data_IF_628457377744
#
_entry.id   IF_628457377744
#
_cell.length_a   1.000
_cell.length_b   1.000
_cell.length_c   1.000
_cell.angle_alpha   90.00
_cell.angle_beta   90.00
_cell.angle_gamma   90.00
#
_symmetry.space_group_name_H-M   'P 1'
#
loop_
_entity.id
_entity.type
_entity.pdbx_description
1 polymer ?
#
# COMPACT_ATOMS: atom_id res chain seq x y z
N UNK A 1 -17.12 -27.94 8.10
CA UNK A 1 -18.02 -27.17 8.34
C UNK A 1 -18.25 -26.25 6.91
N UNK A 2 -19.57 -25.98 6.76
CA UNK A 2 -19.84 -25.71 4.90
C UNK A 2 -19.71 -23.98 5.35
N UNK A 3 -19.40 -23.34 4.41
CA UNK A 3 -19.56 -21.80 3.90
C UNK A 3 -21.10 -21.33 4.11
N UNK A 4 -21.59 -20.56 4.96
CA UNK A 4 -23.04 -19.93 5.17
C UNK A 4 -23.02 -18.58 4.04
N UNK A 5 -24.16 -18.83 3.53
CA UNK A 5 -24.19 -17.09 2.98
C UNK A 5 -24.95 -16.31 3.85
N UNK A 6 -23.99 -14.82 3.77
CA UNK A 6 -24.28 -13.92 4.70
C UNK A 6 -25.31 -13.08 3.16
N UNK A 7 -25.97 -11.89 3.82
CA UNK A 7 -26.93 -10.95 3.79
C UNK A 7 -26.24 -9.77 3.64
N UNK A 8 -25.42 -9.10 2.56
CA UNK A 8 -25.19 -7.74 2.48
C UNK A 8 -26.24 -6.96 2.13
N UNK A 9 -26.04 -5.12 2.45
CA UNK A 9 -27.45 -4.28 1.80
C UNK A 9 -26.40 -3.20 0.39
N UNK A 10 -27.15 -3.03 -0.29
CA UNK A 10 -26.66 -1.96 -1.44
C UNK A 10 -25.36 -1.00 -1.00
N UNK A 11 -26.23 -0.11 0.12
CA UNK A 11 -25.56 0.69 0.74
C UNK A 11 -24.31 0.53 1.65
N UNK A 12 -24.60 -1.12 1.47
CA UNK A 12 -22.79 -1.45 2.26
C UNK A 12 -21.49 -1.82 0.98
N UNK A 13 -21.94 -1.07 0.05
CA UNK A 13 -21.57 -1.29 -1.15
C UNK A 13 -20.80 0.61 -1.35
N UNK A 14 -20.25 1.45 -0.44
CA UNK A 14 -19.35 2.64 -0.27
C UNK A 14 -18.18 2.08 -2.15
N UNK A 15 -17.79 3.38 -2.28
CA UNK A 15 -17.00 3.64 -3.11
C UNK A 15 -15.75 2.72 -2.15
N UNK A 16 -15.76 1.37 -3.08
CA UNK A 16 -13.96 0.48 -2.07
C UNK A 16 -13.29 0.20 -3.75
N UNK A 17 -11.72 -0.02 -3.19
CA UNK A 17 -11.35 -0.59 -4.56
C UNK A 17 -10.85 -1.78 -5.09
N UNK A 18 -11.85 -2.87 -4.45
CA UNK A 18 -11.88 -4.10 -4.41
C UNK A 18 -12.54 -4.49 -4.83
N UNK A 19 -13.70 -3.52 -6.07
CA UNK A 19 -14.66 -4.15 -6.65
C UNK A 19 -13.98 -4.74 -8.34
N UNK A 20 -13.27 -5.40 -8.09
CA UNK A 20 -12.20 -5.96 -9.36
C UNK A 20 -11.27 -5.33 -9.57
N UNK A 21 -10.36 -5.14 -10.59
CA UNK A 21 -10.19 -3.93 -11.16
C UNK A 21 -10.95 -3.50 -12.20
N UNK A 22 -10.40 -2.45 -12.40
CA UNK A 22 -10.84 -1.33 -13.81
C UNK A 22 -10.65 -2.11 -14.98
N UNK A 23 -11.45 -3.09 -15.19
CA UNK A 23 -11.41 -3.51 -16.95
C UNK A 23 -12.52 -2.89 -17.36
N UNK A 24 -12.17 -2.91 -18.98
CA UNK A 24 -13.27 -2.41 -19.47
C UNK A 24 -14.51 -2.87 -20.04
N UNK A 25 -15.17 -2.51 -19.47
CA UNK A 25 -16.62 -2.98 -19.96
C UNK A 25 -16.80 -2.89 -20.95
N UNK A 26 -16.94 -3.42 -21.78
CA UNK A 26 -18.18 -2.82 -23.55
C UNK A 26 -18.87 -2.27 -22.57
N UNK A 27 -19.45 -1.15 -23.21
CA UNK A 27 -20.35 -0.32 -23.14
C UNK A 27 -21.96 -0.88 -23.06
N UNK A 28 -22.07 -2.05 -24.50
CA UNK A 28 -23.18 -2.52 -24.41
C UNK A 28 -23.17 -3.89 -23.29
N UNK A 29 -22.01 -4.63 -22.86
CA UNK A 29 -22.62 -5.70 -21.75
C UNK A 29 -22.66 -4.23 -20.43
N UNK A 30 -22.38 -3.44 -20.29
CA UNK A 30 -22.89 -2.75 -19.03
C UNK A 30 -24.07 -2.41 -19.02
N UNK A 31 -24.57 -1.74 -20.56
CA UNK A 31 -26.05 -1.65 -20.48
C UNK A 31 -26.64 -2.64 -20.35
N UNK A 32 -26.67 -3.66 -21.35
CA UNK A 32 -27.15 -5.52 -20.86
C UNK A 32 -27.16 -5.81 -19.62
N UNK A 33 -26.20 -5.62 -18.77
CA UNK A 33 -25.90 -5.93 -17.04
C UNK A 33 -26.88 -4.78 -16.18
N UNK A 34 -26.97 -3.36 -16.89
CA UNK A 34 -27.90 -2.89 -16.03
C UNK A 34 -28.67 -2.92 -16.69
N UNK A 35 -29.75 -3.48 -17.46
CA UNK A 35 -31.02 -3.69 -17.77
C UNK A 35 -31.27 -5.07 -17.37
N UNK A 36 -30.41 -6.03 -17.09
CA UNK A 36 -31.01 -7.57 -16.50
C UNK A 36 -30.86 -7.08 -15.05
N UNK A 37 -30.64 -6.22 -14.45
CA UNK A 37 -30.57 -5.51 -13.30
C UNK A 37 -32.06 -5.39 -13.06
N UNK A 38 -31.89 -3.82 -13.67
CA UNK A 38 -33.33 -3.03 -13.89
C UNK A 38 -34.84 -4.34 -13.56
N UNK A 39 -34.51 -5.24 -14.83
CA UNK A 39 -35.92 -5.92 -15.06
C UNK A 39 -35.56 -7.22 -14.28
N UNK A 40 -34.59 -7.98 -13.82
CA UNK A 40 -34.90 -8.94 -13.17
C UNK A 40 -33.84 -9.52 -11.84
N UNK A 41 -33.44 -8.08 -11.39
CA UNK A 41 -33.11 -7.87 -10.33
C UNK A 41 -31.60 -8.73 -10.09
N UNK A 42 -30.81 -8.74 -9.12
CA UNK A 42 -29.51 -9.35 -8.56
C UNK A 42 -29.63 -10.21 -8.00
N UNK A 43 -29.59 -12.02 -8.03
CA UNK A 43 -29.04 -13.00 -6.70
C UNK A 43 -28.17 -13.65 -7.43
N UNK A 44 -27.13 -13.65 -6.05
CA UNK A 44 -26.18 -14.73 -6.35
C UNK A 44 -26.44 -16.28 -5.83
N UNK A 45 -26.26 -17.22 -6.50
CA UNK A 45 -26.59 -18.54 -6.29
C UNK A 45 -25.63 -18.80 -5.06
N UNK A 46 -25.98 -19.06 -4.17
CA UNK A 46 -24.69 -19.78 -2.84
C UNK A 46 -24.03 -21.35 -3.06
N UNK A 47 -25.34 -22.10 -3.87
CA UNK A 47 -25.36 -23.53 -3.43
C UNK A 47 -24.51 -23.99 -5.21
N UNK A 48 -24.44 -23.35 -5.98
CA UNK A 48 -23.84 -23.21 -7.39
C UNK A 48 -22.27 -22.56 -7.75
N UNK A 49 -21.24 -23.22 -6.99
CA UNK A 49 -20.04 -22.94 -7.32
C UNK A 49 -19.34 -22.71 -8.56
N UNK A 50 -20.02 -21.91 -9.56
CA UNK A 50 -18.91 -21.82 -10.52
C UNK A 50 -18.74 -20.11 -11.93
N UNK A 51 -17.92 -19.96 -12.12
CA UNK A 51 -17.64 -19.07 -13.79
C UNK A 51 -18.72 -18.42 -14.07
N UNK A 52 -18.37 -17.00 -13.69
CA UNK A 52 -18.93 -16.14 -14.28
C UNK A 52 -20.41 -16.08 -15.30
N UNK A 53 -21.47 -16.90 -15.00
CA UNK A 53 -22.41 -16.79 -16.01
C UNK A 53 -23.56 -16.88 -14.99
N UNK A 54 -24.55 -15.43 -14.92
CA UNK A 54 -25.74 -15.48 -14.03
C UNK A 54 -26.77 -16.58 -14.30
N UNK A 55 -26.85 -16.91 -13.15
CA UNK A 55 -27.92 -17.62 -12.18
C UNK A 55 -29.12 -16.76 -11.81
N UNK A 56 -29.75 -16.58 -13.11
CA UNK A 56 -31.00 -15.34 -12.50
C UNK A 56 -31.99 -16.12 -12.05
N UNK A 57 -32.67 -15.89 -10.58
CA UNK A 57 -33.29 -17.16 -10.02
C UNK A 57 -34.46 -16.21 -9.79
N UNK A 58 -35.59 -16.03 -10.08
CA UNK A 58 -37.28 -15.00 -9.06
C UNK A 58 -36.90 -15.62 -8.04
N UNK A 59 -37.54 -13.93 -7.24
CA UNK A 59 -37.86 -14.34 -6.15
C UNK A 59 -38.79 -15.10 -5.69
N UNK A 60 -38.47 -16.01 -4.40
CA UNK A 60 -39.61 -16.51 -3.60
C UNK A 60 -40.31 -15.96 -3.05
N UNK A 61 -41.59 -16.32 -2.97
CA UNK A 61 -42.72 -15.20 -2.31
C UNK A 61 -42.00 -15.54 -0.70
N UNK A 62 -41.78 -16.75 -0.28
CA UNK A 62 -40.96 -16.95 1.25
C UNK A 62 -40.23 -15.97 1.27
N UNK A 63 -39.12 -15.61 0.61
CA UNK A 63 -38.11 -14.45 0.54
C UNK A 63 -38.59 -13.08 0.64
N UNK A 64 -39.51 -12.86 -0.26
CA UNK A 64 -39.92 -11.40 -0.15
C UNK A 64 -40.87 -11.39 1.43
N UNK A 65 -41.59 -12.01 1.70
CA UNK A 65 -42.45 -12.27 2.88
C UNK A 65 -41.56 -12.46 3.96
N UNK A 66 -40.08 -12.95 4.52
CA UNK A 66 -39.24 -12.77 5.34
C UNK A 66 -38.99 -11.22 5.78
N UNK A 67 -39.49 -11.30 6.51
CA UNK A 67 -39.26 -9.28 7.08
C UNK A 67 -37.93 -10.24 7.62
N UNK A 68 -36.74 -8.93 7.21
CA UNK A 68 -35.62 -8.65 7.22
C UNK A 68 -35.30 -8.79 8.84
N UNK A 69 -34.84 -10.00 9.72
CA UNK A 69 -34.89 -10.67 11.04
C UNK A 69 -33.37 -9.86 11.01
N UNK A 70 -33.33 -8.59 11.68
CA UNK A 70 -31.99 -7.99 12.18
C UNK A 70 -31.18 -9.02 13.07
N UNK A 71 -30.07 -9.84 12.73
CA UNK A 71 -29.31 -10.64 13.39
C UNK A 71 -29.08 -9.78 14.69
N UNK A 72 -28.99 -10.29 15.76
CA UNK A 72 -29.01 -9.96 16.93
C UNK A 72 -27.50 -9.44 17.37
N UNK A 73 -26.08 -9.96 16.50
CA UNK A 73 -25.04 -9.23 16.73
C UNK A 73 -24.69 -7.93 15.56
N UNK A 74 -25.88 -7.33 15.12
CA UNK A 74 -25.69 -6.11 14.25
C UNK A 74 -26.00 -5.41 14.73
N UNK A 75 -26.55 -5.46 16.25
CA UNK A 75 -27.61 -4.50 16.98
C UNK A 75 -26.57 -4.04 18.59
N UNK A 76 -24.96 -4.73 18.82
CA UNK A 76 -24.13 -4.17 19.60
C UNK A 76 -23.88 -2.51 19.87
N UNK A 77 -25.32 -1.82 19.67
CA UNK A 77 -24.94 -0.73 20.11
C UNK A 77 -23.88 -0.51 21.42
N UNK A 78 -23.36 -1.42 22.07
CA UNK A 78 -22.33 -1.40 23.21
C UNK A 78 -20.96 -1.63 23.05
N UNK A 79 -20.36 -0.34 23.42
CA UNK A 79 -19.03 0.22 22.84
C UNK A 79 -17.83 -1.07 22.30
N UNK A 80 -18.16 -1.68 20.62
CA UNK A 80 -17.06 -2.20 20.26
C UNK A 80 -17.56 -2.89 18.71
N UNK A 81 -17.94 -2.30 17.95
CA UNK A 81 -17.83 -2.25 16.77
C UNK A 81 -18.02 -3.41 16.06
N UNK A 82 -18.82 -3.89 15.25
CA UNK A 82 -18.55 -4.86 13.68
C UNK A 82 -19.56 -4.60 12.54
N UNK A 83 -19.86 -3.20 12.60
CA UNK A 83 -19.57 -2.83 11.01
C UNK A 83 -17.92 -3.79 10.07
N UNK A 84 -18.48 -4.58 8.98
CA UNK A 84 -17.07 -5.39 8.24
C UNK A 84 -16.08 -5.04 8.86
N UNK A 85 -15.32 -5.81 10.17
CA UNK A 85 -13.93 -5.42 11.03
C UNK A 85 -13.17 -4.61 9.37
N UNK A 86 -12.65 -3.42 9.99
CA UNK A 86 -11.95 -3.27 9.21
C UNK A 86 -10.53 -4.43 8.50
N UNK A 87 -10.59 -4.69 7.08
CA UNK A 87 -10.06 -5.81 6.49
C UNK A 87 -10.71 -6.84 6.23
N UNK A 88 -12.40 -7.02 7.02
CA UNK A 88 -12.80 -7.73 6.35
C UNK A 88 -12.90 -8.19 4.60
N UNK A 89 -12.75 -9.14 3.77
CA UNK A 89 -13.04 -9.61 2.32
C UNK A 89 -14.25 -10.40 2.92
N UNK A 90 -15.50 -9.47 2.19
CA UNK A 90 -16.35 -9.69 1.69
C UNK A 90 -16.45 -10.48 0.02
N UNK A 91 -16.37 -11.44 -0.33
CA UNK A 91 -16.24 -11.62 -2.06
C UNK A 91 -17.00 -10.87 -2.63
N UNK A 92 -17.28 -10.19 -3.03
CA UNK A 92 -18.15 -9.57 -4.32
C UNK A 92 -17.47 -10.28 -5.54
N UNK A 93 -17.25 -11.34 -6.22
CA UNK A 93 -17.11 -11.58 -7.61
C UNK A 93 -18.46 -11.01 -8.07
N UNK A 94 -17.74 -9.94 -9.10
CA UNK A 94 -18.23 -9.36 -10.54
C UNK A 94 -18.66 -7.63 -9.36
N UNK A 95 -17.25 -7.31 -9.96
CA UNK A 95 -17.28 -5.58 -10.26
C UNK A 95 -18.35 -5.14 -11.34
N UNK A 96 -18.69 -5.07 -11.79
CA UNK A 96 -19.29 -4.95 -13.20
C UNK A 96 -20.84 -5.14 -12.84
N UNK A 97 -21.10 -5.81 -12.19
CA UNK A 97 -22.64 -6.11 -11.15
C UNK A 97 -22.58 -5.68 -9.77
N UNK A 98 -21.91 -5.19 -9.23
CA UNK A 98 -21.72 -4.38 -8.09
C UNK A 98 -21.68 -2.90 -8.82
N UNK A 99 -21.29 -2.59 -9.77
CA UNK A 99 -21.31 -1.04 -10.40
C UNK A 99 -22.73 -0.54 -11.19
N UNK A 100 -23.00 -1.88 -11.96
CA UNK A 100 -24.31 -1.55 -12.42
C UNK A 100 -25.15 -1.98 -11.15
N UNK A 101 -25.47 -2.31 -10.34
CA UNK A 101 -26.29 -2.48 -9.37
C UNK A 101 -26.51 -0.60 -8.68
N UNK A 102 -25.48 -0.34 -8.77
CA UNK A 102 -24.85 1.17 -7.74
C UNK A 102 -25.56 2.34 -9.41
N UNK A 103 -24.73 2.18 -10.21
CA UNK A 103 -25.94 2.88 -11.94
C UNK A 103 -26.93 2.82 -11.36
N UNK A 104 -27.50 1.29 -11.45
CA UNK A 104 -29.44 1.19 -11.50
C UNK A 104 -30.07 2.01 -10.29
N UNK A 105 -29.24 2.06 -9.24
CA UNK A 105 -29.98 2.65 -7.86
C UNK A 105 -29.94 4.23 -7.89
N UNK A 106 -28.85 5.02 -8.70
CA UNK A 106 -28.07 6.13 -8.63
C UNK A 106 -29.31 6.64 -9.97
N UNK A 107 -29.57 5.70 -10.83
CA UNK A 107 -30.93 6.10 -12.01
C UNK A 107 -31.96 6.28 -11.71
N UNK A 108 -32.38 5.26 -10.99
CA UNK A 108 -34.03 5.50 -10.27
C UNK A 108 -33.74 6.36 -9.18
N UNK A 109 -32.99 7.01 -8.65
CA UNK A 109 -32.70 7.71 -7.62
C UNK A 109 -32.85 9.27 -8.34
N UNK A 110 -32.12 9.49 -9.36
CA UNK A 110 -31.90 10.39 -10.23
C UNK A 110 -33.11 10.67 -10.95
N UNK A 111 -33.91 10.00 -11.65
CA UNK A 111 -34.90 9.83 -12.07
C UNK A 111 -36.37 9.93 -11.39
N UNK A 112 -36.14 9.99 -9.97
CA UNK A 112 -37.47 10.67 -9.13
C UNK A 112 -38.19 9.53 -9.42
N UNK A 113 -38.12 8.10 -9.93
CA UNK A 113 -38.61 6.82 -9.95
C UNK A 113 -38.98 6.25 -8.45
N UNK A 114 -40.55 6.57 -8.13
CA UNK A 114 -41.06 5.88 -6.80
C UNK A 114 -40.08 3.98 -6.57
N UNK A 115 -39.87 4.09 -5.79
CA UNK A 115 -39.23 2.60 -5.62
C UNK A 115 -40.61 1.53 -5.58
N UNK A 116 -41.53 2.52 -4.83
CA UNK A 116 -43.02 1.57 -4.85
C UNK A 116 -43.17 1.03 -6.18
N UNK A 117 -43.38 1.54 -7.55
CA UNK A 117 -43.08 1.34 -9.19
C UNK A 117 -42.29 0.53 -9.41
N UNK A 118 -41.28 0.07 -8.70
CA UNK A 118 -40.19 -0.67 -9.53
C UNK A 118 -40.49 -2.13 -9.36
N UNK A 119 -39.99 -3.28 -10.29
CA UNK A 119 -39.99 -4.73 -10.07
C UNK A 119 -40.45 -5.23 -8.65
N UNK A 120 -40.66 -5.99 -8.10
CA UNK A 120 -40.06 -7.07 -6.66
C UNK A 120 -39.00 -7.57 -6.77
N UNK A 121 -38.35 -8.01 -8.12
CA UNK A 121 -37.43 -8.79 -8.39
C UNK A 121 -35.92 -7.42 -7.80
N UNK A 122 -36.34 -6.16 -8.45
CA UNK A 122 -35.20 -5.05 -8.60
C UNK A 122 -35.60 -4.56 -6.84
N UNK A 123 -36.76 -4.57 -6.54
CA UNK A 123 -36.48 -4.22 -5.15
C UNK A 123 -36.12 -4.82 -3.95
N UNK A 124 -36.14 -6.06 -4.10
CA UNK A 124 -34.93 -7.41 -3.50
C UNK A 124 -33.97 -7.06 -4.03
N UNK A 125 -33.32 -7.03 -5.18
CA UNK A 125 -31.86 -6.57 -5.11
C UNK A 125 -31.34 -5.33 -4.66
N UNK A 126 -32.10 -4.78 -4.47
CA UNK A 126 -32.12 -2.84 -3.70
C UNK A 126 -31.62 -3.58 -2.13
N UNK A 127 -32.29 -4.42 -1.90
CA UNK A 127 -32.20 -4.74 -0.48
C UNK A 127 -31.22 -5.72 -0.10
N UNK A 128 -30.72 -6.50 -0.98
CA UNK A 128 -29.67 -7.43 -0.47
C UNK A 128 -28.73 -7.96 -1.78
N UNK A 129 -27.58 -8.23 -0.95
CA UNK A 129 -26.44 -8.42 -2.13
C UNK A 129 -25.74 -9.87 -1.07
N UNK A 130 -26.05 -11.12 -1.37
CA UNK A 130 -25.28 -11.90 -0.91
C UNK A 130 -23.65 -12.36 -1.16
N UNK A 131 -22.92 -12.33 0.32
CA UNK A 131 -21.64 -12.61 0.25
C UNK A 131 -21.19 -14.13 0.53
N UNK A 132 -20.85 -14.57 0.39
CA UNK A 132 -19.97 -15.93 0.90
C UNK A 132 -19.31 -15.26 1.84
N UNK A 133 -18.80 -15.60 3.08
CA UNK A 133 -17.61 -14.86 3.94
C UNK A 133 -17.23 -16.49 4.92
N UNK A 134 -16.16 -16.85 4.69
CA UNK A 134 -15.49 -18.11 5.38
C UNK A 134 -16.06 -17.86 7.16
N UNK A 135 -16.76 -18.82 7.30
CA UNK A 135 -16.82 -18.80 9.43
C UNK A 135 -15.63 -19.21 9.86
N UNK A 136 -14.97 -18.69 10.26
CA UNK A 136 -13.50 -18.71 11.04
C UNK A 136 -13.92 -18.62 12.44
N UNK A 137 -13.27 -19.52 13.04
CA UNK A 137 -13.35 -19.94 14.91
C UNK A 137 -12.47 -18.77 15.56
N UNK A 138 -11.41 -17.98 14.86
CA UNK A 138 -10.39 -17.22 14.87
C UNK A 138 -9.85 -16.01 14.29
N UNK A 139 -8.86 -15.26 14.67
CA UNK A 139 -8.60 -13.87 13.85
C UNK A 139 -7.54 -15.03 13.33
N UNK A 140 -6.54 -15.76 13.53
CA UNK A 140 -5.65 -16.54 13.16
C UNK A 140 -6.18 -17.46 11.87
N UNK A 141 -7.03 -18.10 12.24
CA UNK A 141 -7.71 -19.11 11.18
C UNK A 141 -8.22 -18.34 9.66
N UNK A 142 -8.72 -16.94 10.26
CA UNK A 142 -9.13 -16.00 9.07
C UNK A 142 -7.84 -15.76 8.20
N UNK A 143 -6.79 -14.73 8.82
CA UNK A 143 -5.87 -14.52 8.54
C UNK A 143 -5.03 -15.52 7.47
N UNK A 144 -4.96 -17.19 8.29
CA UNK A 144 -4.25 -18.05 7.38
C UNK A 144 -5.24 -18.37 6.06
N UNK A 145 -6.07 -18.34 6.05
CA UNK A 145 -6.85 -18.69 5.27
C UNK A 145 -6.76 -17.59 4.35
N UNK A 146 -6.62 -16.31 4.41
CA UNK A 146 -6.60 -15.14 3.37
C UNK A 146 -5.22 -14.86 3.35
N UNK A 147 -4.31 -15.76 3.99
CA UNK A 147 -2.58 -15.24 3.96
C UNK A 147 -2.44 -15.04 2.61
N UNK A 148 -2.42 -15.55 1.09
CA UNK A 148 -2.16 -15.65 0.20
C UNK A 148 -3.87 -14.74 -0.45
N UNK A 149 -4.46 -14.18 0.16
CA UNK A 149 -5.76 -13.55 -0.52
C UNK A 149 -5.93 -12.07 0.04
N UNK A 150 -5.46 -11.32 -0.79
CA UNK A 150 -5.54 -9.48 -0.51
C UNK A 150 -6.01 -8.85 -1.41
N UNK A 151 -6.74 -7.79 -0.97
CA UNK A 151 -7.44 -6.96 -1.81
C UNK A 151 -6.96 -6.30 -2.91
N UNK A 152 -5.33 -6.14 -2.71
CA UNK A 152 -4.64 -6.10 -3.68
C UNK A 152 -4.28 -7.08 -5.19
N UNK A 153 -4.33 -8.67 -4.29
CA UNK A 153 -4.32 -9.57 -4.99
C UNK A 153 -5.62 -10.28 -5.89
N UNK A 154 -6.67 -9.87 -5.07
CA UNK A 154 -8.25 -9.95 -6.11
C UNK A 154 -8.36 -8.94 -7.13
N UNK A 155 -7.80 -7.82 -7.19
CA UNK A 155 -7.78 -6.83 -7.94
C UNK A 155 -6.47 -7.21 -9.14
N UNK A 156 -5.35 -6.97 -8.52
CA UNK A 156 -4.55 -7.00 -10.01
C UNK A 156 -3.67 -8.61 -10.14
N UNK A 157 -4.34 -9.55 -9.49
CA UNK A 157 -3.49 -11.44 -9.35
C UNK A 157 -2.29 -11.06 -8.84
N UNK A 158 -1.61 -10.19 -8.24
CA UNK A 158 -0.71 -10.05 -7.48
C UNK A 158 -0.17 -10.98 -6.11
N UNK A 159 0.46 -11.51 -6.10
CA UNK A 159 1.09 -12.32 -4.75
C UNK A 159 0.99 -11.45 -3.83
N UNK A 160 0.32 -11.55 -2.56
CA UNK A 160 1.05 -10.73 -1.22
C UNK A 160 2.57 -9.58 -1.01
N UNK A 161 2.89 -8.62 -0.80
CA UNK A 161 4.17 -8.10 -0.11
C UNK A 161 4.25 -8.16 0.88
N UNK A 162 5.73 -7.95 1.74
CA UNK A 162 5.58 -7.55 2.82
C UNK A 162 5.13 -6.84 3.55
N UNK A 163 4.35 -5.51 2.94
CA UNK A 163 3.57 -4.71 3.61
C UNK A 163 2.51 -5.41 4.25
N UNK A 164 1.99 -5.98 2.83
CA UNK A 164 0.56 -6.91 3.60
C UNK A 164 0.97 -7.95 4.28
N UNK A 165 2.00 -8.40 4.97
CA UNK A 165 2.16 -9.81 5.64
C UNK A 165 2.94 -9.29 6.88
N UNK A 166 3.37 -7.84 6.59
CA UNK A 166 3.73 -7.17 7.91
C UNK A 166 2.10 -6.60 8.68
N UNK A 167 1.46 -6.22 7.56
CA UNK A 167 -0.10 -5.86 8.37
C UNK A 167 -0.55 -7.09 9.17
N UNK A 168 -0.94 -8.21 8.48
CA UNK A 168 -1.20 -9.50 8.77
C UNK A 168 -0.48 -9.88 10.08
N UNK A 169 0.92 -9.85 10.40
CA UNK A 169 1.53 -9.86 12.00
C UNK A 169 0.85 -8.87 12.36
N UNK A 170 0.60 -8.17 12.60
CA UNK A 170 0.32 -6.35 13.44
C UNK A 170 -1.13 -7.10 13.89
N UNK A 171 -1.79 -7.27 12.83
CA UNK A 171 -3.11 -7.98 13.21
C UNK A 171 -3.47 -9.07 14.05
N UNK A 172 -2.70 -10.15 13.84
CA UNK A 172 -2.55 -11.48 14.92
C UNK A 172 -1.81 -10.61 16.26
N UNK A 173 -1.05 -9.83 16.09
CA UNK A 173 -0.41 -9.57 17.27
C UNK A 173 -1.83 -8.62 18.32
N UNK A 174 -2.20 -7.90 17.71
CA UNK A 174 -3.32 -7.52 17.99
C UNK A 174 -4.26 -8.31 18.75
N UNK A 175 -4.68 -9.22 18.15
CA UNK A 175 -5.89 -9.87 18.74
C UNK A 175 -5.47 -10.94 19.29
N UNK A 176 -4.23 -11.16 20.11
CA UNK A 176 -3.70 -12.17 21.26
C UNK A 176 -3.74 -13.65 20.34
N UNK A 177 -4.28 -13.78 19.48
CA UNK A 177 -4.09 -15.02 18.39
C UNK A 177 -2.94 -15.29 17.98
N UNK A 178 -1.46 -14.71 18.44
CA UNK A 178 -0.04 -15.26 18.02
C UNK A 178 0.34 -16.43 18.08
N UNK A 179 -0.32 -16.73 19.21
CA UNK A 179 -0.10 -18.61 19.70
C UNK A 179 1.47 -18.44 19.94
N UNK A 180 2.14 -19.64 20.13
CA UNK A 180 3.58 -20.13 19.98
C UNK A 180 4.47 -19.61 19.05
N UNK A 181 4.10 -18.37 18.53
CA UNK A 181 5.02 -18.00 17.42
C UNK A 181 5.83 -16.34 17.88
N UNK A 182 6.18 -16.52 19.07
CA UNK A 182 6.60 -15.47 19.99
C UNK A 182 7.56 -15.00 19.41
N UNK A 183 8.16 -15.59 18.53
CA UNK A 183 9.44 -14.98 18.25
C UNK A 183 9.28 -14.78 16.45
N UNK A 184 8.28 -14.02 16.71
CA UNK A 184 7.91 -12.66 15.13
C UNK A 184 8.90 -12.13 14.57
N UNK A 185 9.77 -11.72 15.68
CA UNK A 185 11.16 -11.60 14.92
C UNK A 185 12.11 -12.23 14.39
N UNK A 186 12.60 -13.30 14.42
CA UNK A 186 12.66 -14.31 13.12
C UNK A 186 12.39 -14.35 11.99
N UNK A 187 13.17 -13.85 11.18
CA UNK A 187 12.52 -14.10 9.87
C UNK A 187 12.46 -15.63 9.31
N UNK A 188 13.26 -16.70 9.38
CA UNK A 188 12.96 -17.80 9.51
C UNK A 188 11.79 -18.79 10.02
N UNK A 189 11.28 -17.93 11.31
CA UNK A 189 9.89 -18.34 11.44
C UNK A 189 8.88 -17.60 10.75
N UNK A 190 9.01 -16.37 10.51
CA UNK A 190 8.17 -15.96 9.38
C UNK A 190 8.20 -16.50 8.05
N UNK A 191 9.18 -16.37 7.54
CA UNK A 191 9.09 -17.35 6.12
C UNK A 191 8.62 -18.53 6.38
N UNK A 192 8.76 -19.56 7.46
CA UNK A 192 8.06 -20.99 7.98
C UNK A 192 6.43 -20.71 8.00
N UNK A 193 5.84 -19.81 9.03
CA UNK A 193 4.73 -19.33 9.10
C UNK A 193 3.38 -19.05 7.82
N UNK A 194 4.54 -18.17 6.77
CA UNK A 194 3.70 -17.26 5.62
C UNK A 194 3.61 -18.53 4.63
N UNK A 195 4.93 -19.72 4.24
CA UNK A 195 5.41 -20.40 3.56
C UNK A 195 5.70 -18.91 2.52
N UNK A 196 6.47 -18.06 2.83
CA UNK A 196 7.35 -17.07 1.76
C UNK A 196 8.83 -17.32 1.44
N UNK A 197 9.12 -16.30 0.35
CA UNK A 197 10.59 -16.35 0.44
C UNK A 197 11.52 -15.61 1.35
N UNK A 198 13.31 -16.32 1.59
CA UNK A 198 13.68 -15.56 2.36
C UNK A 198 14.10 -14.22 2.64
N UNK A 199 13.84 -13.37 1.56
CA UNK A 199 13.89 -12.04 1.26
C UNK A 199 12.71 -11.27 2.06
N UNK A 200 11.71 -11.99 1.52
CA UNK A 200 10.29 -11.34 2.03
C UNK A 200 10.35 -11.40 3.26
N UNK A 201 10.51 -12.60 4.17
CA UNK A 201 10.75 -12.83 5.36
C UNK A 201 11.65 -11.91 6.40
N UNK A 202 12.86 -11.72 5.64
CA UNK A 202 13.86 -10.70 6.10
C UNK A 202 13.25 -9.40 5.58
N UNK A 203 12.88 -8.52 4.70
CA UNK A 203 12.02 -7.55 4.54
C UNK A 203 11.02 -7.23 5.79
N UNK A 204 10.23 -8.08 5.74
CA UNK A 204 8.99 -8.27 7.34
C UNK A 204 9.87 -7.72 8.60
N UNK A 205 10.68 -8.67 9.11
CA UNK A 205 11.52 -8.85 10.16
C UNK A 205 12.13 -7.10 10.48
N UNK A 206 12.83 -6.74 9.27
CA UNK A 206 13.45 -5.61 9.43
C UNK A 206 12.25 -4.31 9.33
N UNK A 207 11.18 -4.43 8.60
CA UNK A 207 10.32 -3.46 8.83
C UNK A 207 9.52 -3.39 10.37
N UNK A 208 9.57 -4.90 10.66
CA UNK A 208 9.14 -4.64 12.62
C UNK A 208 9.41 -4.21 13.50
N UNK A 209 11.28 -4.82 13.49
CA UNK A 209 12.44 -4.40 14.09
C UNK A 209 13.37 -3.72 14.24
N UNK A 210 14.02 -3.40 13.13
CA UNK A 210 15.03 -2.79 12.73
C UNK A 210 15.33 -1.28 12.08
N UNK A 211 13.84 -1.22 10.97
CA UNK A 211 13.04 0.11 10.65
C UNK A 211 12.66 1.29 11.44
N UNK A 212 13.21 2.12 11.80
CA UNK A 212 12.27 3.41 12.71
C UNK A 212 10.43 3.53 12.66
N UNK A 213 9.73 3.36 13.87
CA UNK A 213 8.59 3.21 13.22
C UNK A 213 7.83 4.68 12.28
N UNK A 214 8.43 5.70 12.58
CA UNK A 214 8.26 6.57 11.23
C UNK A 214 8.53 6.22 9.88
N UNK A 215 9.71 5.55 9.43
CA UNK A 215 10.17 5.76 8.80
C UNK A 215 9.63 4.56 8.03
N UNK A 216 8.95 3.33 8.89
CA UNK A 216 7.89 2.42 8.19
C UNK A 216 6.90 3.66 7.73
N UNK A 217 6.20 4.66 8.58
CA UNK A 217 4.83 5.08 7.95
C UNK A 217 5.19 5.69 6.51
N UNK A 218 6.47 6.11 6.58
CA UNK A 218 6.67 6.83 5.08
C UNK A 218 6.79 6.00 3.72
N UNK A 219 7.52 4.74 4.01
CA UNK A 219 7.46 3.44 3.09
C UNK A 219 5.93 3.11 2.61
N UNK A 220 5.34 2.89 3.98
CA UNK A 220 3.55 2.56 3.86
C UNK A 220 3.18 3.63 2.50
N UNK A 221 3.29 4.51 2.92
CA UNK A 221 2.73 5.91 2.36
C UNK A 221 2.84 5.54 0.44
N UNK A 222 4.35 5.70 0.64
CA UNK A 222 5.00 5.53 -0.33
C UNK A 222 4.59 3.66 -1.46
N UNK A 223 4.19 3.24 -0.77
CA UNK A 223 4.11 1.71 -1.67
C UNK A 223 2.88 1.91 -1.68
N UNK A 224 2.13 2.56 -0.99
CA UNK A 224 0.45 2.74 -1.16
C UNK A 224 -0.09 3.06 -2.44
N UNK A 225 0.61 4.55 -2.45
CA UNK A 225 0.62 4.97 -3.85
C UNK A 225 1.08 4.89 -5.13
N UNK A 226 2.45 3.72 -4.77
CA UNK A 226 3.08 3.61 -6.15
C UNK A 226 2.83 2.26 -6.60
N UNK A 227 2.43 1.57 -5.26
CA UNK A 227 2.48 0.04 -5.62
C UNK A 227 4.05 -0.44 -5.09
N UNK A 228 4.31 -1.39 -4.70
CA UNK A 228 5.40 -1.97 -3.77
C UNK A 228 6.54 -2.95 -4.95
N UNK A 229 5.70 -3.39 -5.32
CA UNK A 229 6.50 -4.30 -6.75
C UNK A 229 6.58 -3.37 -7.95
N UNK A 230 6.31 -1.79 -7.83
CA UNK A 230 6.49 -1.04 -9.57
C UNK A 230 7.43 0.07 -8.38
N UNK A 231 7.70 0.10 -7.41
CA UNK A 231 8.14 1.10 -6.81
C UNK A 231 9.44 0.81 -6.06
N UNK A 232 9.37 -0.69 -4.80
CA UNK A 232 10.70 -1.04 -4.36
C UNK A 232 10.30 -2.47 -4.15
N UNK A 233 11.41 -3.39 -4.29
CA UNK A 233 11.48 -4.66 -4.10
C UNK A 233 11.39 -5.35 -2.90
N UNK A 234 11.46 -6.36 -2.44
CA UNK A 234 11.86 -7.25 -1.07
C UNK A 234 13.20 -7.13 -0.68
N UNK A 235 14.27 -7.33 -1.71
CA UNK A 235 15.76 -7.27 -1.57
C UNK A 235 15.89 -6.24 -1.05
N UNK A 236 15.74 -4.79 -1.19
CA UNK A 236 15.67 -3.59 -0.79
C UNK A 236 15.85 -3.32 0.46
N UNK A 237 14.37 -4.22 1.00
CA UNK A 237 14.28 -3.73 2.36
C UNK A 237 14.58 -5.01 3.06
N UNK A 238 14.85 -5.95 2.92
CA UNK A 238 15.67 -6.76 3.05
C UNK A 238 17.68 -6.50 3.43
N UNK A 239 18.12 -5.79 2.55
CA UNK A 239 19.38 -5.61 2.69
C UNK A 239 19.45 -4.17 3.80
N UNK A 240 18.88 -4.13 4.79
CA UNK A 240 18.88 -3.74 5.64
C UNK A 240 19.41 -1.81 5.54
N UNK A 241 18.83 -1.29 4.02
CA UNK A 241 19.24 -0.04 3.94
C UNK A 241 18.47 1.26 4.45
N UNK A 242 17.40 0.89 5.39
CA UNK A 242 16.45 1.97 5.68
C UNK A 242 16.42 1.24 7.53
N UNK A 243 17.30 0.11 7.76
CA UNK A 243 17.82 0.31 9.38
C UNK A 243 18.45 1.46 10.36
N UNK A 244 18.18 1.78 11.66
CA UNK A 244 19.09 2.75 11.82
C UNK A 244 20.80 1.57 11.84
N UNK A 245 21.50 2.48 12.15
CA UNK A 245 22.74 2.33 11.92
C UNK A 245 23.41 1.57 10.65
N UNK A 246 23.26 1.56 9.71
CA UNK A 246 23.23 1.09 8.18
C UNK A 246 23.68 2.17 7.54
N UNK A 247 25.17 2.07 7.23
CA UNK A 247 26.01 3.21 6.52
C UNK A 247 26.21 2.44 5.11
N UNK A 248 26.08 3.43 4.02
CA UNK A 248 26.41 3.38 2.41
C UNK A 248 28.07 3.46 2.16
N UNK A 249 28.61 4.35 3.52
CA UNK A 249 30.00 4.30 3.97
C UNK A 249 30.82 2.92 4.41
N UNK A 250 30.10 1.98 4.51
CA UNK A 250 31.07 0.61 5.40
C UNK A 250 32.23 0.26 4.10
N UNK A 251 31.95 0.33 2.91
CA UNK A 251 32.52 -0.61 1.88
C UNK A 251 32.75 0.16 0.53
N UNK A 252 34.23 0.07 -0.35
CA UNK A 252 34.48 0.85 -1.29
C UNK A 252 35.30 1.90 -0.91
N UNK A 253 35.17 2.66 -1.83
CA UNK A 253 35.55 3.96 -2.20
C UNK A 253 34.82 4.90 -1.29
N UNK A 254 33.55 4.88 -0.07
CA UNK A 254 32.77 5.63 0.66
C UNK A 254 33.68 5.10 2.11
N UNK A 255 34.42 4.50 2.26
CA UNK A 255 34.73 3.97 3.28
C UNK A 255 35.37 4.71 4.24
N UNK A 256 35.42 6.28 3.60
CA UNK A 256 36.10 7.10 4.39
C UNK A 256 34.72 7.79 5.18
N UNK A 257 33.51 7.37 4.90
CA UNK A 257 32.73 8.63 5.54
C UNK A 257 31.38 7.08 6.45
N UNK A 258 31.86 6.92 7.15
CA UNK A 258 30.64 5.54 7.71
C UNK A 258 29.76 6.39 8.27
N UNK A 259 30.48 7.89 9.51
CA UNK A 259 29.72 8.18 10.04
C UNK A 259 28.53 9.18 9.56
N UNK A 260 28.56 9.95 8.40
CA UNK A 260 28.05 11.07 7.75
C UNK A 260 27.22 10.07 7.26
N UNK A 261 27.23 9.19 6.36
CA UNK A 261 26.62 8.44 5.95
C UNK A 261 25.83 7.19 6.58
N UNK A 262 25.59 7.25 7.44
CA UNK A 262 24.94 6.52 8.95
C UNK A 262 23.63 6.69 8.64
N UNK A 263 22.44 5.89 8.91
CA UNK A 263 21.36 6.33 9.60
C UNK A 263 21.20 6.41 10.54
N UNK A 264 20.47 7.36 11.46
CA UNK A 264 20.91 8.14 12.93
C UNK A 264 19.55 8.01 12.97
N UNK A 265 19.15 7.35 14.50
CA UNK A 265 17.96 7.49 15.39
C UNK A 265 16.79 8.54 14.84
N UNK A 266 17.81 9.98 14.73
CA UNK A 266 16.75 11.12 14.14
C UNK A 266 15.80 10.62 12.88
N UNK A 267 16.32 9.87 12.13
CA UNK A 267 16.05 9.70 10.36
C UNK A 267 15.54 10.59 9.84
N UNK A 268 16.79 11.73 9.86
CA UNK A 268 17.08 12.64 8.62
C UNK A 268 17.37 12.07 7.65
N UNK A 269 18.79 11.17 7.65
CA UNK A 269 19.00 10.91 6.20
C UNK A 269 18.39 9.87 5.73
N UNK A 270 17.16 9.18 6.14
CA UNK A 270 16.88 8.01 5.76
C UNK A 270 14.94 8.94 5.56
N UNK A 271 14.51 9.93 5.80
CA UNK A 271 13.68 10.51 5.43
C UNK A 271 13.60 11.20 4.23
N UNK A 272 15.04 12.17 3.88
CA UNK A 272 15.32 12.59 2.60
C UNK A 272 15.44 11.52 1.43
N UNK A 273 16.22 10.79 1.97
CA UNK A 273 16.55 9.59 0.71
C UNK A 273 15.29 8.81 0.25
N UNK A 274 13.82 8.86 1.25
CA UNK A 274 12.57 8.24 0.45
C UNK A 274 12.26 8.99 0.22
N UNK A 275 12.27 10.31 0.65
CA UNK A 275 11.33 11.57 -0.27
C UNK A 275 12.49 11.48 -1.69
N UNK A 276 13.69 11.52 -1.83
CA UNK A 276 14.43 11.43 -3.13
C UNK A 276 14.02 10.45 -3.86
N UNK A 277 13.78 8.85 -3.18
CA UNK A 277 13.29 7.47 -4.32
C UNK A 277 11.90 7.93 -4.67
N UNK A 278 10.89 8.67 -3.86
CA UNK A 278 9.60 8.85 -4.38
C UNK A 278 9.60 9.65 -5.33
N UNK A 279 10.29 10.87 -5.39
CA UNK A 279 10.62 11.79 -6.23
C UNK A 279 11.01 11.31 -7.83
N UNK A 280 12.28 10.76 -8.00
CA UNK A 280 12.89 10.10 -8.67
C UNK A 280 11.97 9.33 -9.27
N UNK A 281 11.44 8.41 -8.77
CA UNK A 281 10.18 7.63 -9.43
C UNK A 281 9.17 8.25 -10.20
N UNK A 282 8.60 8.99 -9.44
CA UNK A 282 7.41 10.20 -10.50
C UNK A 282 7.61 10.87 -11.49
N UNK A 283 9.11 11.40 -11.31
CA UNK A 283 9.28 12.11 -12.53
C UNK A 283 9.87 11.26 -13.72
N UNK A 284 9.67 9.93 -13.77
CA UNK A 284 10.11 8.85 -14.89
C UNK A 284 8.55 9.00 -15.86
N UNK A 285 8.79 8.51 -16.87
CA UNK A 285 7.82 8.57 -17.82
C UNK A 285 7.07 6.70 -17.63
N UNK A 286 5.89 6.45 -17.72
CA UNK A 286 5.09 4.84 -16.94
C UNK A 286 5.98 4.01 -17.18
N UNK A 287 6.54 4.25 -18.89
CA UNK A 287 7.31 2.77 -19.21
C UNK A 287 8.41 3.14 -18.98
N UNK A 288 9.09 4.17 -18.34
CA UNK A 288 10.26 3.74 -17.44
C UNK A 288 10.42 3.26 -15.96
N UNK A 289 9.38 3.43 -15.30
CA UNK A 289 9.29 3.38 -14.08
C UNK A 289 9.59 1.84 -13.82
N UNK A 290 10.70 1.45 -12.88
CA UNK A 290 10.97 0.34 -12.36
C UNK A 290 11.45 0.55 -10.78
N UNK A 291 11.03 -0.38 -10.21
CA UNK A 291 11.20 -0.72 -8.78
C UNK A 291 12.68 -0.08 -8.34
N UNK A 292 13.08 0.37 -7.83
CA UNK A 292 14.52 0.66 -7.28
C UNK A 292 15.08 -0.79 -6.36
N UNK A 293 15.79 -1.20 -7.27
CA UNK A 293 16.96 -2.38 -6.82
C UNK A 293 18.02 -1.26 -5.53
N UNK A 294 18.48 -2.25 -5.21
CA UNK A 294 19.63 -2.36 -3.63
C UNK A 294 20.72 -1.40 -4.34
N UNK A 295 21.76 -1.59 -5.80
CA UNK A 295 22.32 -0.84 -5.90
C UNK A 295 22.07 0.41 -6.10
N UNK A 296 21.07 0.45 -7.07
CA UNK A 296 20.96 2.20 -7.29
C UNK A 296 20.45 2.77 -6.05
N UNK A 297 19.68 2.23 -5.01
CA UNK A 297 19.13 3.26 -3.77
C UNK A 297 20.62 3.15 -2.84
N UNK A 298 21.05 2.53 -3.05
CA UNK A 298 22.76 2.68 -2.37
C UNK A 298 23.48 4.01 -3.16
N UNK A 299 23.27 3.85 -4.07
CA UNK A 299 24.03 5.51 -4.75
C UNK A 299 23.61 6.32 -3.84
N UNK A 300 21.71 6.73 -4.33
CA UNK A 300 20.87 7.85 -3.94
C UNK A 300 21.03 7.89 -2.44
N UNK A 301 21.21 6.79 -1.56
CA UNK A 301 21.68 6.88 0.09
C UNK A 301 22.83 7.92 0.28
N UNK A 302 23.59 7.10 -0.30
CA UNK A 302 25.55 7.94 -0.38
C UNK A 302 25.23 9.10 -0.63
N UNK A 303 24.56 9.76 -1.98
CA UNK A 303 24.02 11.08 -2.29
C UNK A 303 23.35 11.54 -1.02
N UNK A 304 22.50 11.53 -0.85
CA UNK A 304 21.92 12.35 0.47
C UNK A 304 22.50 12.11 2.02
N UNK A 305 23.20 11.05 2.15
CA UNK A 305 24.22 11.65 3.46
C UNK A 305 25.40 12.65 3.05
N UNK A 306 25.74 12.70 2.01
CA UNK A 306 26.88 13.56 1.43
C UNK A 306 25.84 15.15 1.20
N UNK A 307 25.00 14.88 0.68
CA UNK A 307 24.48 16.23 0.74
C UNK A 307 23.81 16.80 1.96
N UNK A 308 23.63 16.06 3.17
CA UNK A 308 22.87 16.28 4.56
C UNK A 308 24.60 17.03 5.25
N UNK A 309 25.86 16.21 4.79
CA UNK A 309 27.18 16.60 5.63
C UNK A 309 27.68 17.75 4.80
N UNK A 310 27.61 18.02 3.89
CA UNK A 310 27.69 19.41 3.22
C UNK A 310 26.67 20.64 3.51
N UNK A 311 25.55 20.23 3.72
CA UNK A 311 24.73 21.19 3.51
C UNK A 311 25.12 21.93 5.43
N UNK A 312 25.47 21.15 6.13
CA UNK A 312 25.74 21.05 7.64
C UNK A 312 26.83 22.16 7.86
N UNK A 313 28.00 21.70 6.71
CA UNK A 313 29.49 22.27 6.49
C UNK A 313 29.01 23.82 6.30
N UNK A 314 28.34 24.04 5.20
CA UNK A 314 27.65 25.11 4.29
C UNK A 314 27.12 26.30 5.31
N UNK A 315 26.46 25.71 6.07
CA UNK A 315 25.65 26.64 6.85
C UNK A 315 26.53 26.97 7.97
N UNK A 316 27.54 26.19 8.56
CA UNK A 316 28.58 26.68 9.58
C UNK A 316 29.67 27.59 8.82
N UNK A 317 29.72 27.51 7.99
CA UNK A 317 30.94 28.23 7.02
C UNK A 317 30.26 29.92 6.57
N UNK A 318 29.17 29.92 6.17
CA UNK A 318 28.33 30.88 5.73
C UNK A 318 27.39 31.76 6.71
N UNK A 319 27.43 33.43 6.50
CA UNK A 319 26.51 33.80 7.34
C UNK A 319 25.02 33.82 6.93
N UNK A 320 24.37 33.13 8.13
CA UNK A 320 23.00 32.55 8.77
C UNK A 320 21.98 33.21 7.48
N UNK A 321 22.09 34.55 7.04
CA UNK A 321 21.07 34.80 6.09
C UNK A 321 21.69 34.50 4.58
N UNK A 322 22.94 34.40 4.40
CA UNK A 322 23.17 34.39 3.38
C UNK A 322 22.60 32.43 2.53
N UNK A 323 23.07 31.71 4.18
CA UNK A 323 22.39 29.92 3.77
C UNK A 323 21.22 30.13 3.53
N UNK A 324 20.40 30.62 4.62
CA UNK A 324 18.47 30.75 4.08
C UNK A 324 17.89 31.35 3.33
N UNK A 325 19.04 32.52 2.55
CA UNK A 325 18.85 32.95 1.10
C UNK A 325 19.33 32.09 -0.26
N UNK A 326 19.81 30.63 -0.14
CA UNK A 326 19.91 30.22 -1.03
C UNK A 326 19.71 28.20 -0.96
N UNK A 327 19.56 28.33 0.54
CA UNK A 327 19.28 26.67 0.69
C UNK A 327 18.11 25.84 0.05
N UNK A 328 16.96 26.93 -0.37
CA UNK A 328 15.89 26.18 -0.87
C UNK A 328 16.39 26.15 -2.17
N UNK A 329 17.33 26.79 -3.07
CA UNK A 329 17.64 26.79 -4.52
C UNK A 329 18.63 25.46 -4.91
N UNK A 330 19.49 25.03 -3.18
CA UNK A 330 20.42 24.14 -3.73
C UNK A 330 19.33 22.90 -3.62
N UNK A 331 18.29 22.99 -2.38
CA UNK A 331 17.75 21.49 -2.15
C UNK A 331 17.31 21.41 -3.55
N UNK A 332 16.71 22.55 -4.23
CA UNK A 332 15.61 21.87 -5.04
C UNK A 332 16.60 21.21 -6.62
N UNK A 333 17.69 21.78 -6.59
CA UNK A 333 19.04 21.29 -7.86
C UNK A 333 18.92 19.79 -7.21
N UNK A 334 19.30 19.40 -5.80
CA UNK A 334 19.59 18.08 -5.56
C UNK A 334 18.28 17.47 -5.27
N UNK A 335 16.94 17.63 -5.34
CA UNK A 335 16.18 17.30 -5.25
C UNK A 335 15.33 16.68 -7.18
N UNK A 336 16.84 17.49 -7.91
CA UNK A 336 16.41 17.32 -9.28
C UNK A 336 17.85 15.60 -9.49
N UNK A 337 18.37 15.87 -8.36
CA UNK A 337 19.68 14.61 -8.69
C UNK A 337 20.74 15.62 -10.10
N UNK A 338 20.44 16.87 -10.09
CA UNK A 338 21.75 17.73 -10.39
C UNK A 338 23.26 17.53 -9.97
N UNK A 339 23.01 17.16 -8.31
CA UNK A 339 24.35 17.78 -7.74
C UNK A 339 24.59 16.05 -7.22
N UNK A 340 23.81 14.96 -7.43
CA UNK A 340 24.33 13.39 -6.88
C UNK A 340 25.91 13.52 -7.76
N UNK A 341 26.10 13.38 -9.17
CA UNK A 341 27.43 13.13 -9.77
C UNK A 341 28.41 14.13 -8.72
N UNK A 342 28.29 15.20 -8.53
CA UNK A 342 29.04 15.44 -8.03
C UNK A 342 29.96 15.79 -6.33
N UNK A 343 28.60 15.13 -5.95
CA UNK A 343 28.23 15.06 -4.36
C UNK A 343 29.18 13.43 -4.31
N UNK A 344 28.60 11.97 -5.06
CA UNK A 344 29.93 11.29 -5.28
C UNK A 344 30.82 11.33 -5.55
N UNK A 345 31.31 11.81 -6.51
CA UNK A 345 32.73 12.59 -6.78
C UNK A 345 33.33 13.10 -5.53
N UNK A 346 32.78 13.86 -5.10
CA UNK A 346 33.50 14.20 -3.84
C UNK A 346 33.44 13.76 -2.61
N UNK A 347 32.89 12.75 -2.10
CA UNK A 347 32.98 11.16 -1.29
C UNK A 347 33.99 10.17 -1.25
N UNK A 348 34.18 10.00 -2.77
CA UNK A 348 35.06 9.04 -3.43
C UNK A 348 36.32 9.65 -3.41
N UNK A 349 36.74 10.85 -3.22
CA UNK A 349 37.79 11.18 -3.82
C UNK A 349 38.48 12.33 -2.12
N UNK A 350 37.70 12.35 -1.15
CA UNK A 350 38.16 13.41 0.55
C UNK A 350 37.74 12.64 1.12
N UNK A 351 38.05 12.90 2.56
CA UNK A 351 37.90 12.20 3.73
C UNK A 351 37.13 13.73 4.94
N UNK A 352 36.37 12.81 5.39
CA UNK A 352 36.10 13.89 6.58
C UNK A 352 36.78 14.60 7.20
N UNK A 353 36.79 15.79 7.85
CA UNK A 353 35.12 16.43 8.08
C UNK A 353 35.31 17.34 6.44
N UNK A 354 33.79 17.91 6.16
CA UNK A 354 34.00 18.75 4.91
C UNK A 354 34.95 19.75 4.75
N UNK A 355 35.41 19.32 3.41
CA UNK A 355 36.38 20.64 3.18
C UNK A 355 35.16 21.51 1.69
N UNK A 356 34.91 22.74 1.85
CA UNK A 356 33.77 23.09 1.14
C UNK A 356 34.61 23.64 0.16
N UNK A 357 36.28 23.94 0.00
CA UNK A 357 36.85 24.11 -1.31
C UNK A 357 36.76 23.15 -2.00
N UNK A 358 36.45 21.90 -1.96
CA UNK A 358 36.67 20.78 -2.43
C UNK A 358 35.23 20.66 -3.16
N UNK A 359 34.18 20.82 -2.80
CA UNK A 359 32.45 20.87 -3.34
C UNK A 359 32.52 21.84 -4.59
N UNK A 360 32.44 20.61 -5.63
CA UNK A 360 32.49 21.37 -7.00
C UNK A 360 31.23 22.93 -7.13
N UNK A 361 29.91 22.21 -6.56
CA UNK A 361 28.82 23.02 -7.01
C UNK A 361 29.26 24.38 -5.57
N UNK A 362 29.59 24.28 -4.39
CA UNK A 362 29.65 25.30 -3.83
C UNK A 362 30.76 26.09 -4.48
N UNK A 363 31.48 26.26 -5.26
CA UNK A 363 32.69 27.11 -5.73
C UNK A 363 31.67 27.77 -6.54
N UNK A 364 31.71 29.07 -6.19
CA UNK A 364 30.86 30.54 -6.60
C UNK A 364 31.78 31.41 -6.96
N UNK A 365 32.22 31.27 -8.37
CA UNK A 365 32.53 31.81 -9.09
C UNK A 365 33.66 33.33 -9.22
N UNK A 366 35.07 33.00 -8.26
CA UNK A 366 36.19 33.29 -8.28
C UNK A 366 36.81 33.52 -9.27
N UNK A 367 36.31 33.94 -10.93
CA UNK A 367 36.64 33.48 -12.53
C UNK A 367 35.79 34.66 -12.95
N UNK A 368 34.76 35.46 -12.12
CA UNK A 368 34.68 36.89 -13.22
C UNK A 368 35.20 38.34 -12.59
N UNK A 369 36.25 38.34 -12.08
CA UNK A 369 37.39 39.67 -11.91
C UNK A 369 38.31 38.92 -13.31
N UNK A 370 38.05 39.44 -14.51
CA UNK A 370 38.48 40.15 -15.54
C UNK A 370 38.19 41.26 -16.60
#
# INVERSE_FOLDING_TARGET
MQPGGKTLRVWHLGYRTDFGLPGFSDPFDMCTLIELVLVEGFRTNPDDPGTEKLSIWPPTDDWLENKYVKLPHLDGAGEGCYALPPFSIAYVKGWRRALACLISCEAVRSLGLDVSELTLNFKASLKVIHGTVGAFQSTKEAVWASRGITMAQVATRRSPNAMNFLRQLEVLKKSGDGGDFEDWHNATQVARAFKIGKSEALAISNLQDKINKQVVVLLKEATRCRGMRQFMNHDLLSKDLFNVGFSSGETGALSAWPVDLSNNPDNNLVSLFIERLKADWDRLPIGLKRPWNYKEALMVHAACGGYLAIMSALREAVPQADFEAHEQQIRDQFNLSYLDPDIIHFLENTVPPVNLQEVNFVRTGSSFES
#
